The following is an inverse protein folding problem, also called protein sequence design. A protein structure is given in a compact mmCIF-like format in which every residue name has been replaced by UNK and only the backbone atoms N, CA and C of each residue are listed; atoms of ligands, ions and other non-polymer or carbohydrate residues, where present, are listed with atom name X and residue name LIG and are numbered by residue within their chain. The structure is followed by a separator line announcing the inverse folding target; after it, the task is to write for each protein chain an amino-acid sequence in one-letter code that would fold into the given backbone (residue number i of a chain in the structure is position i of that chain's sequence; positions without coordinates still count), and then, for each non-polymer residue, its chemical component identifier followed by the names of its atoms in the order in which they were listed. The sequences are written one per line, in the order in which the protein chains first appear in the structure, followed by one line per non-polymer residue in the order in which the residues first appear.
data_IF_992902536825
#
_entry.id   IF_992902536825
#
_cell.length_a   1.000
_cell.length_b   1.000
_cell.length_c   1.000
_cell.angle_alpha   90.00
_cell.angle_beta   90.00
_cell.angle_gamma   90.00
#
_symmetry.space_group_name_H-M   'P 1'
#
loop_
_entity.id
_entity.type
_entity.pdbx_description
1 polymer ?
#
# COMPACT_ATOMS: atom_id res chain seq x y z
N UNK A 1 -12.48 4.94 -8.84
CA UNK A 1 -12.84 3.58 -10.05
C UNK A 1 -14.85 4.33 -9.45
N UNK A 2 -14.94 4.08 -8.17
CA UNK A 2 -16.21 4.19 -7.35
C UNK A 2 -17.20 4.93 -8.69
N UNK A 3 -16.40 6.31 -8.36
CA UNK A 3 -17.30 7.59 -9.65
C UNK A 3 -17.80 7.51 -10.99
N UNK A 4 -16.35 6.33 -11.80
CA UNK A 4 -16.31 6.18 -13.14
C UNK A 4 -15.55 5.03 -12.85
N UNK A 5 -16.37 4.17 -13.14
CA UNK A 5 -16.06 2.64 -13.47
C UNK A 5 -16.22 2.69 -14.86
N UNK A 6 -16.88 3.20 -15.38
CA UNK A 6 -16.93 2.83 -17.10
C UNK A 6 -15.52 3.57 -17.73
N UNK A 7 -14.64 4.20 -17.16
CA UNK A 7 -13.66 4.60 -17.89
C UNK A 7 -12.15 3.93 -17.47
N UNK A 8 -12.51 2.34 -16.66
CA UNK A 8 -11.65 1.51 -16.62
C UNK A 8 -11.83 0.31 -16.94
N UNK A 9 -10.76 -0.29 -17.79
CA UNK A 9 -10.35 -1.84 -18.25
C UNK A 9 -10.78 -2.49 -17.18
N UNK A 10 -9.90 -2.33 -15.63
CA UNK A 10 -9.43 -3.21 -14.69
C UNK A 10 -8.99 -1.88 -13.72
N UNK A 11 -8.84 -2.98 -12.15
CA UNK A 11 -8.20 -2.08 -11.30
C UNK A 11 -7.17 -2.99 -10.53
N UNK A 12 -6.46 -2.00 -10.07
CA UNK A 12 -5.24 -3.06 -9.13
C UNK A 12 -5.29 -2.28 -8.07
N UNK A 13 -5.72 -2.85 -7.06
CA UNK A 13 -5.35 -2.05 -5.65
C UNK A 13 -4.09 -3.00 -4.64
N UNK A 14 -2.83 -2.15 -4.49
CA UNK A 14 -1.68 -2.54 -3.89
C UNK A 14 -1.00 -2.13 -2.76
N UNK A 15 -1.11 -2.56 -1.61
CA UNK A 15 -0.94 -2.01 -0.33
C UNK A 15 -1.25 -0.91 0.00
N UNK A 16 -2.65 -0.74 0.05
CA UNK A 16 -3.52 -0.11 0.72
C UNK A 16 -4.41 -0.49 2.05
N UNK A 17 -4.63 0.11 2.81
CA UNK A 17 -5.16 0.38 4.57
C UNK A 17 -6.75 0.01 3.58
N UNK A 18 -7.38 -0.61 4.68
CA UNK A 18 -8.47 -0.95 4.60
C UNK A 18 -9.34 -0.81 5.93
N UNK A 19 -10.07 -0.48 7.47
CA UNK A 19 -10.79 -0.15 8.31
C UNK A 19 -9.61 -0.15 9.13
N UNK A 20 -9.32 0.24 9.46
CA UNK A 20 -7.81 0.25 11.05
C UNK A 20 -9.27 0.26 12.07
N UNK A 21 -9.14 -0.69 12.87
CA UNK A 21 -9.17 -1.01 14.49
C UNK A 21 -8.74 0.68 14.89
N UNK A 22 -9.37 0.58 16.35
CA UNK A 22 -8.69 1.81 17.19
C UNK A 22 -6.91 1.63 17.38
N UNK A 23 -6.26 0.43 18.26
CA UNK A 23 -5.33 0.07 17.83
C UNK A 23 -4.62 0.62 16.80
N UNK A 24 -4.95 0.03 15.72
CA UNK A 24 -4.49 0.83 14.54
C UNK A 24 -4.13 1.92 14.05
N UNK A 25 -5.37 2.58 14.22
CA UNK A 25 -5.90 4.47 14.42
C UNK A 25 -4.74 4.73 15.53
N UNK A 26 -4.39 4.46 16.72
CA UNK A 26 -3.86 5.00 17.65
C UNK A 26 -2.33 4.58 17.34
N UNK A 27 -1.80 3.88 16.77
CA UNK A 27 -0.43 3.45 16.39
C UNK A 27 0.04 4.47 14.85
N UNK A 28 -0.87 4.59 14.34
CA UNK A 28 -0.80 5.44 13.18
C UNK A 28 -0.76 6.76 13.42
N UNK A 29 -1.77 7.45 14.61
CA UNK A 29 -2.15 8.75 14.66
C UNK A 29 -0.27 9.26 15.66
N UNK A 30 0.25 7.99 16.44
CA UNK A 30 1.85 8.16 16.94
C UNK A 30 2.90 7.96 16.13
N UNK A 31 2.84 7.84 15.61
CA UNK A 31 3.45 7.77 13.96
C UNK A 31 3.69 9.00 13.62
N UNK A 32 2.70 9.83 13.22
CA UNK A 32 2.44 11.40 13.14
C UNK A 32 3.12 11.85 13.62
N UNK A 33 2.81 11.78 14.89
CA UNK A 33 3.56 12.82 16.07
C UNK A 33 4.81 12.73 16.03
N UNK A 34 5.72 11.56 15.75
CA UNK A 34 7.03 11.02 15.77
C UNK A 34 7.47 11.83 14.37
N UNK A 35 6.40 11.64 12.98
CA UNK A 35 7.12 12.50 12.07
C UNK A 35 6.86 13.95 11.97
N UNK A 36 6.09 14.60 12.98
CA UNK A 36 6.54 16.13 13.30
C UNK A 36 7.41 16.04 13.66
N UNK A 37 8.46 15.40 14.62
CA UNK A 37 9.67 16.34 15.43
C UNK A 37 10.41 15.80 14.40
N UNK A 38 10.04 15.68 12.87
CA UNK A 38 11.46 15.93 11.94
C UNK A 38 12.50 15.08 11.73
N UNK A 39 12.53 14.11 12.64
CA UNK A 39 14.09 13.26 13.37
C UNK A 39 14.64 12.21 12.18
N UNK A 40 16.00 11.93 11.96
CA UNK A 40 16.29 11.41 11.07
C UNK A 40 15.97 10.18 10.67
N UNK A 41 15.99 9.67 12.35
CA UNK A 41 15.69 8.18 13.08
C UNK A 41 14.14 7.78 12.44
N UNK A 42 13.18 8.73 12.10
CA UNK A 42 11.93 7.94 11.67
C UNK A 42 11.75 7.77 10.18
N UNK A 43 12.64 8.07 9.79
CA UNK A 43 13.16 8.05 8.01
C UNK A 43 13.39 6.21 8.34
N UNK A 44 15.04 6.11 9.17
CA UNK A 44 15.19 4.76 9.02
C UNK A 44 13.83 3.92 9.58
N UNK A 45 13.31 3.82 10.58
CA UNK A 45 12.50 3.31 10.83
C UNK A 45 11.04 3.13 10.41
N UNK A 46 10.84 4.20 9.06
CA UNK A 46 9.99 3.52 8.13
C UNK A 46 10.40 2.99 6.71
N UNK A 47 11.20 3.07 6.64
CA UNK A 47 12.15 2.02 6.02
C UNK A 47 12.22 0.42 6.37
N UNK A 48 12.47 0.57 7.22
CA UNK A 48 12.74 -1.04 7.62
C UNK A 48 11.38 -1.43 8.57
N UNK A 49 10.24 -0.75 8.26
CA UNK A 49 9.15 -1.21 7.98
C UNK A 49 8.44 -1.57 6.61
N UNK A 50 8.91 -1.02 5.97
CA UNK A 50 8.58 -1.01 4.36
C UNK A 50 9.40 -2.20 3.90
N UNK A 51 10.53 -2.79 3.96
CA UNK A 51 11.36 -3.54 3.69
C UNK A 51 11.95 -4.18 4.62
N UNK A 52 12.39 -5.73 4.39
CA UNK A 52 13.06 -6.73 4.79
C UNK A 52 14.26 -5.82 5.09
N UNK A 53 14.91 -6.75 6.43
CA UNK A 53 16.23 -6.53 6.79
C UNK A 53 17.02 -7.20 5.71
N UNK A 54 16.83 -8.48 5.44
CA UNK A 54 17.77 -9.12 4.17
C UNK A 54 17.55 -8.47 2.58
N UNK A 55 16.53 -7.86 2.59
CA UNK A 55 16.61 -7.12 1.35
C UNK A 55 17.60 -6.25 1.51
N UNK A 56 17.62 -5.79 2.61
CA UNK A 56 18.27 -3.89 2.78
C UNK A 56 19.90 -4.68 2.97
N UNK A 57 20.43 -5.82 3.60
CA UNK A 57 21.49 -6.13 3.22
C UNK A 57 22.30 -5.88 2.34
N UNK A 58 21.17 -7.02 1.36
CA UNK A 58 21.10 -7.53 -0.14
C UNK A 58 21.85 -5.66 -1.26
N UNK A 59 20.54 -5.43 -1.23
CA UNK A 59 20.32 -4.08 -2.16
C UNK A 59 20.73 -2.89 -1.33
N UNK A 60 22.18 -2.07 -0.64
CA UNK A 60 22.33 -1.02 0.24
C UNK A 60 21.81 0.14 -0.53
N UNK A 61 22.11 0.07 -1.90
CA UNK A 61 21.74 1.36 -2.97
C UNK A 61 20.23 1.12 -3.28
N UNK A 62 19.89 0.69 -3.21
CA UNK A 62 17.80 1.06 -2.91
C UNK A 62 18.10 1.50 -1.98
N UNK A 63 18.02 0.86 -1.00
CA UNK A 63 17.98 1.77 0.37
C UNK A 63 18.28 3.13 0.24
N UNK A 64 19.67 3.43 0.21
CA UNK A 64 19.83 4.74 0.36
C UNK A 64 19.14 5.22 -0.93
N UNK A 65 19.01 5.31 -2.14
CA UNK A 65 18.06 5.67 -3.19
C UNK A 65 16.47 6.35 -2.53
N UNK A 66 16.32 5.02 -1.84
CA UNK A 66 14.67 5.31 -1.31
C UNK A 66 14.93 6.03 0.10
N UNK A 67 16.12 6.35 0.69
CA UNK A 67 16.33 7.34 2.32
C UNK A 67 16.42 8.67 1.40
N UNK A 68 17.38 8.81 0.74
CA UNK A 68 17.40 10.03 0.11
C UNK A 68 15.95 10.43 -1.04
N UNK A 69 15.33 9.91 -1.37
CA UNK A 69 14.15 10.54 -1.61
C UNK A 69 12.72 11.02 -0.54
N UNK A 70 13.22 10.30 0.72
CA UNK A 70 12.58 10.78 1.48
C UNK A 70 12.89 11.98 2.32
N UNK A 71 14.58 12.34 2.45
CA UNK A 71 15.47 13.11 2.76
C UNK A 71 14.61 14.55 2.14
N UNK A 72 14.42 14.54 0.31
CA UNK A 72 14.27 15.67 -0.68
C UNK A 72 12.82 16.01 -0.19
N UNK A 73 11.93 15.48 0.41
CA UNK A 73 10.85 15.41 0.78
C UNK A 73 10.29 16.87 1.29
N UNK A 74 9.49 18.16 1.03
CA UNK A 74 9.04 19.07 1.82
C UNK A 74 8.48 18.81 2.90
N UNK A 75 8.97 18.18 3.96
CA UNK A 75 8.35 17.93 5.23
C UNK A 75 7.17 18.47 6.10
N UNK A 76 7.01 19.95 5.53
CA UNK A 76 5.74 20.93 6.05
C UNK A 76 4.69 20.13 5.13
N UNK A 77 4.97 19.89 4.28
CA UNK A 77 3.60 19.01 3.03
C UNK A 77 3.67 17.98 2.90
N UNK A 78 4.85 17.01 3.29
CA UNK A 78 4.20 15.61 3.91
C UNK A 78 3.94 15.32 5.31
N UNK A 79 3.77 16.50 5.93
CA UNK A 79 2.70 16.06 7.44
C UNK A 79 1.30 16.55 6.98
N UNK A 80 1.33 17.68 6.35
CA UNK A 80 -0.56 18.01 5.77
C UNK A 80 -1.11 16.75 4.90
N UNK A 81 0.00 15.78 4.30
CA UNK A 81 -0.80 14.84 3.25
C UNK A 81 -0.85 13.69 4.24
N UNK A 82 0.34 13.35 5.56
CA UNK A 82 -0.09 12.16 6.22
C UNK A 82 -1.56 12.44 7.44
N UNK A 83 -1.49 13.78 7.65
CA UNK A 83 -2.57 14.31 8.42
C UNK A 83 -4.11 13.67 7.70
N UNK A 84 -4.02 13.87 6.17
CA UNK A 84 -5.00 13.43 5.78
C UNK A 84 -5.00 11.78 5.60
N UNK A 85 -4.50 11.30 5.65
CA UNK A 85 -4.03 9.54 5.51
C UNK A 85 -4.42 9.36 7.02
N UNK A 86 -3.74 9.62 8.21
CA UNK A 86 -4.42 9.67 9.19
C UNK A 86 -5.86 9.69 9.77
N UNK A 87 -6.77 10.24 9.03
CA UNK A 87 -7.72 10.69 9.53
C UNK A 87 -8.17 10.32 8.44
N UNK A 88 -8.50 9.59 7.57
CA UNK A 88 -9.00 9.12 6.60
C UNK A 88 -9.84 7.61 6.95
N UNK A 89 -11.19 7.97 6.58
CA UNK A 89 -12.09 6.70 7.41
C UNK A 89 -12.88 6.37 5.58
N UNK A 90 -12.53 5.10 5.48
CA UNK A 90 -13.65 4.38 4.51
C UNK A 90 -15.15 4.39 4.20
N UNK A 91 -15.40 4.50 3.53
CA UNK A 91 -16.49 4.69 3.08
C UNK A 91 -17.47 3.52 2.46
N UNK A 92 -18.05 2.46 2.70
CA UNK A 92 -18.35 1.44 2.21
C UNK A 92 -19.68 1.58 0.74
N UNK A 93 -20.58 2.39 1.10
CA UNK A 93 -21.20 2.44 0.50
C UNK A 93 -20.46 3.03 -1.33
N UNK A 94 -19.75 3.63 -0.83
CA UNK A 94 -18.42 3.99 -2.49
C UNK A 94 -17.99 3.15 -2.77
N UNK A 95 -16.99 2.48 -2.22
CA UNK A 95 -16.19 0.97 -2.20
C UNK A 95 -17.30 -0.31 -3.44
N UNK A 96 -18.57 -0.29 -2.66
CA UNK A 96 -19.62 -1.00 -3.05
C UNK A 96 -19.63 -0.91 -4.40
N UNK A 97 -19.41 0.45 -5.10
CA UNK A 97 -20.23 1.10 -6.58
C UNK A 97 -18.68 0.86 -7.15
N UNK A 98 -17.52 -0.42 -7.04
CA UNK A 98 -16.76 -0.15 -8.29
C UNK A 98 -17.00 -1.70 -8.71
N UNK A 99 -17.31 -1.54 -9.99
CA UNK A 99 -17.73 -2.35 -10.71
C UNK A 99 -16.89 -2.77 -12.09
N UNK A 100 -16.05 -2.90 -11.89
CA UNK A 100 -14.68 -3.45 -12.78
C UNK A 100 -13.95 -4.82 -11.75
N UNK A 101 -13.32 -5.31 -12.65
CA UNK A 101 -12.10 -6.32 -12.08
C UNK A 101 -11.36 -5.72 -11.84
N UNK A 102 -10.80 -6.31 -10.43
CA UNK A 102 -10.07 -5.75 -9.45
C UNK A 102 -9.57 -6.45 -8.90
N UNK A 103 -8.36 -6.32 -8.77
CA UNK A 103 -7.07 -7.33 -8.01
C UNK A 103 -6.91 -6.70 -7.27
N UNK A 104 -6.88 -7.29 -5.59
CA UNK A 104 -6.09 -6.44 -4.65
C UNK A 104 -4.96 -7.53 -4.12
N UNK A 105 -3.78 -6.56 -3.79
CA UNK A 105 -2.54 -7.06 -3.13
C UNK A 105 -1.80 -6.44 -2.14
N UNK A 106 -1.48 -6.94 -1.25
CA UNK A 106 -0.30 -7.00 -0.13
C UNK A 106 0.43 -7.43 -0.26
N UNK A 107 1.87 -7.19 0.53
CA UNK A 107 3.13 -7.77 0.94
C UNK A 107 2.31 -9.05 2.36
N UNK A 108 3.06 -10.18 2.74
CA UNK A 108 2.54 -11.02 3.65
C UNK A 108 3.33 -10.10 4.91
N UNK A 109 3.75 -9.67 4.79
CA UNK A 109 4.74 -9.28 6.06
C UNK A 109 4.31 -7.49 6.15
N UNK A 110 2.93 -7.11 5.51
CA UNK A 110 2.94 -5.50 5.71
C UNK A 110 2.07 -5.11 6.88
N UNK A 111 2.46 -4.72 7.96
CA UNK A 111 2.24 -4.31 9.23
C UNK A 111 1.43 -3.27 9.15
N UNK A 112 1.13 -2.29 7.70
CA UNK A 112 0.67 -1.10 7.76
C UNK A 112 -0.65 -1.45 6.97
N UNK A 113 -0.07 -1.72 5.86
CA UNK A 113 -1.40 -2.71 5.00
C UNK A 113 -1.75 -3.81 4.72
N UNK A 114 -2.41 -4.64 6.29
CA UNK A 114 -2.17 -6.01 6.70
C UNK A 114 -3.05 -6.51 5.49
N UNK A 115 -2.38 -7.93 5.18
CA UNK A 115 -3.85 -9.13 4.38
C UNK A 115 -4.77 -9.29 5.02
N UNK A 116 -5.00 -8.72 6.23
CA UNK A 116 -6.84 -8.84 6.49
C UNK A 116 -7.18 -8.19 5.97
N UNK A 117 -6.74 -6.75 6.14
CA UNK A 117 -7.29 -5.44 5.26
C UNK A 117 -7.86 -5.75 4.04
N UNK A 118 -7.02 -6.45 3.20
CA UNK A 118 -6.67 -6.61 1.87
C UNK A 118 -7.45 -7.24 1.52
N UNK A 119 -8.11 -8.55 2.49
CA UNK A 119 -8.67 -9.76 2.54
C UNK A 119 -10.32 -9.17 3.02
N UNK A 120 -10.18 -8.07 3.35
CA UNK A 120 -11.85 -7.41 3.99
C UNK A 120 -12.09 -6.65 3.05
N UNK A 121 -11.49 -5.73 2.49
CA UNK A 121 -11.32 -5.14 1.24
C UNK A 121 -11.91 -6.22 0.42
N UNK A 122 -11.67 -7.15 -0.34
CA UNK A 122 -11.87 -7.72 -1.48
C UNK A 122 -13.60 -8.56 -1.24
N UNK A 123 -13.76 -8.39 0.12
CA UNK A 123 -15.26 -8.64 0.14
C UNK A 123 -16.11 -7.90 0.38
N UNK A 124 -15.52 -6.43 -0.14
CA UNK A 124 -16.56 -5.55 -0.53
C UNK A 124 -17.01 -5.09 -1.60
N UNK A 125 -15.53 -5.28 -2.55
CA UNK A 125 -15.63 -5.35 -4.31
C UNK A 125 -15.66 -6.51 -4.66
N UNK A 126 -17.25 -6.31 -5.20
CA UNK A 126 -17.76 -7.76 -5.69
C UNK A 126 -16.63 -8.31 -6.89
N UNK A 127 -16.34 -9.52 -7.13
CA UNK A 127 -16.01 -10.09 -8.32
C UNK A 127 -14.10 -9.51 -8.14
N UNK A 128 -13.86 -9.18 -7.30
CA UNK A 128 -12.63 -8.64 -7.09
C UNK A 128 -11.62 -10.09 -6.16
N UNK A 129 -10.33 -10.13 -6.95
CA UNK A 129 -9.47 -11.57 -6.43
C UNK A 129 -8.12 -10.80 -5.53
N UNK A 130 -8.11 -11.02 -4.21
CA UNK A 130 -7.03 -11.34 -3.67
C UNK A 130 -5.99 -12.23 -3.79
N UNK A 131 -4.67 -11.63 -3.72
CA UNK A 131 -3.58 -12.53 -3.84
C UNK A 131 -2.44 -11.74 -2.77
N UNK A 132 -1.95 -12.34 -1.95
CA UNK A 132 -1.13 -11.88 -1.19
C UNK A 132 0.81 -12.37 -1.49
N UNK A 133 1.16 -11.57 -1.55
CA UNK A 133 2.73 -11.23 -1.86
C UNK A 133 3.78 -11.86 -1.27
N UNK A 134 3.98 -12.91 -1.07
CA UNK A 134 4.73 -13.90 0.25
C UNK A 134 6.17 -13.36 0.34
N UNK A 135 6.47 -12.89 1.17
CA UNK A 135 8.03 -12.78 2.17
C UNK A 135 7.60 -11.25 2.12
N UNK A 136 6.69 -10.64 1.39
CA UNK A 136 6.83 -9.35 1.04
C UNK A 136 6.41 -8.26 2.19
N UNK A 137 7.50 -7.00 2.39
CA UNK A 137 6.63 -5.93 3.23
C UNK A 137 5.82 -5.03 2.42
N UNK A 138 6.21 -3.92 2.84
CA UNK A 138 4.77 -2.84 2.24
C UNK A 138 5.71 -2.23 1.02
N UNK A 139 6.81 -2.17 0.87
CA UNK A 139 7.50 -1.94 -0.81
C UNK A 139 7.87 -3.06 -0.88
N UNK A 140 6.81 -4.47 -0.88
CA UNK A 140 6.98 -5.43 -1.92
C UNK A 140 7.04 -5.42 -3.70
N UNK A 141 6.53 -4.26 -3.93
CA UNK A 141 6.80 -4.29 -5.07
C UNK A 141 8.49 -3.53 -5.79
N UNK A 142 8.89 -3.58 -4.74
CA UNK A 142 10.11 -3.49 -5.03
C UNK A 142 10.94 -4.66 -4.32
N UNK A 143 10.53 -5.19 -3.30
CA UNK A 143 11.40 -6.07 -2.31
C UNK A 143 10.61 -7.66 -3.49
N UNK A 144 9.67 -7.94 -3.83
CA UNK A 144 9.65 -8.78 -4.70
C UNK A 144 8.68 -8.47 -6.00
N UNK A 145 9.88 -7.95 -6.63
CA UNK A 145 9.41 -7.31 -7.84
C UNK A 145 9.13 -8.53 -9.22
N UNK A 146 10.13 -9.33 -8.76
CA UNK A 146 9.25 -10.82 -10.20
C UNK A 146 8.01 -11.19 -9.82
N UNK A 147 7.84 -11.39 -8.61
CA UNK A 147 6.79 -11.81 -8.28
C UNK A 147 4.97 -10.89 -8.75
N UNK A 148 5.47 -9.68 -7.87
CA UNK A 148 4.61 -8.10 -8.50
C UNK A 148 4.34 -8.60 -9.74
N UNK A 149 5.41 -8.11 -10.70
CA UNK A 149 5.12 -7.97 -12.15
C UNK A 149 4.14 -9.31 -12.72
N UNK A 150 5.16 -10.55 -12.43
CA UNK A 150 4.20 -11.88 -12.82
C UNK A 150 2.55 -12.08 -12.54
N UNK A 151 2.27 -11.12 -11.80
CA UNK A 151 1.10 -11.10 -10.80
C UNK A 151 0.19 -10.13 -11.63
N UNK A 152 0.86 -9.02 -11.98
CA UNK A 152 0.03 -7.77 -12.47
C UNK A 152 -0.19 -7.81 -14.03
N UNK A 153 1.04 -8.39 -14.48
CA UNK A 153 1.20 -8.79 -15.75
C UNK A 153 -0.33 -9.43 -16.26
N UNK A 154 -0.63 -10.84 -15.29
CA UNK A 154 -1.29 -12.29 -15.87
C UNK A 154 -2.38 -11.45 -15.64
N UNK A 155 -3.02 -10.28 -14.67
CA UNK A 155 -3.92 -9.50 -14.52
C UNK A 155 -3.95 -8.96 -15.75
N UNK A 156 -3.25 -8.13 -16.10
CA UNK A 156 -3.77 -7.14 -17.01
C UNK A 156 -3.94 -7.97 -18.37
N UNK A 157 -3.04 -8.78 -18.90
CA UNK A 157 -3.57 -9.47 -20.08
C UNK A 157 -4.22 -10.45 -20.09
N UNK A 158 -5.04 -10.71 -19.05
CA UNK A 158 -6.08 -11.32 -18.64
C UNK A 158 -7.46 -10.21 -19.13
N UNK A 159 -7.86 -9.00 -18.71
CA UNK A 159 -8.28 -8.20 -18.93
C UNK A 159 -8.41 -7.51 -20.25
N UNK A 160 -7.38 -7.20 -21.18
CA UNK A 160 -7.11 -6.55 -22.29
C UNK A 160 -8.04 -7.65 -23.17
N UNK A 161 -7.90 -9.37 -23.15
CA UNK A 161 -8.32 -10.29 -23.52
C UNK A 161 -9.78 -10.12 -23.92
N UNK A 162 -10.28 -9.54 -23.04
CA UNK A 162 -11.73 -9.43 -22.98
C UNK A 162 -12.82 -8.19 -23.50
N UNK A 163 -11.84 -7.22 -23.92
CA UNK A 163 -11.86 -6.10 -24.48
C UNK A 163 -11.72 -6.48 -26.22
#
# INVERSE_FOLDING_TARGET
ASKYSERLCSLIIHGSIYKRDDTQKRVVLNRLNVAKMNRPTSKHTALRRWLSEDFIKKNPEIYKTIYSLLEKNDHKNFIKIYEIFVNYEDDDSMIKKINVNTLITTGENDVGSTPEMARNLSKIIKGSKFVEIKNGKHLCSIECADDVNIIFKNFIDKNNAQT
#
